data_IF_592951118604
#
_entry.id   IF_592951118604
#
_cell.length_a   1.000
_cell.length_b   1.000
_cell.length_c   1.000
_cell.angle_alpha   90.00
_cell.angle_beta   90.00
_cell.angle_gamma   90.00
#
_symmetry.space_group_name_H-M   'P 1'
#
loop_
_entity.id
_entity.type
_entity.pdbx_description
1 polymer ?
#
# COMPACT_ATOMS: atom_id res chain seq x y z
N UNK A 1 5.85 -11.64 3.39
CA UNK A 1 6.26 -10.67 2.45
C UNK A 1 5.65 -9.98 1.94
N UNK A 2 5.15 -8.57 1.84
CA UNK A 2 4.80 -7.94 0.89
C UNK A 2 5.25 -7.05 -0.09
N UNK A 3 5.25 -6.82 -1.16
CA UNK A 3 5.87 -5.82 -2.27
C UNK A 3 4.65 -4.53 -2.56
N UNK A 4 5.26 -3.27 -2.12
CA UNK A 4 4.18 -2.54 -2.63
C UNK A 4 5.50 -1.37 -3.63
N UNK A 5 4.48 -1.20 -4.98
CA UNK A 5 4.93 -0.11 -6.05
C UNK A 5 4.05 0.80 -6.09
N UNK A 6 4.50 1.93 -6.19
CA UNK A 6 4.10 3.08 -6.94
C UNK A 6 3.71 3.04 -7.94
N UNK A 7 2.31 3.21 -8.26
CA UNK A 7 1.97 3.31 -9.52
C UNK A 7 2.15 5.36 -10.45
N UNK A 8 1.24 5.65 -9.72
CA UNK A 8 0.99 6.87 -9.86
C UNK A 8 0.85 8.39 -8.55
N UNK A 9 0.86 9.04 -8.92
CA UNK A 9 -0.11 10.10 -7.79
C UNK A 9 -0.90 11.02 -8.62
N UNK A 10 -2.03 10.95 -8.25
CA UNK A 10 -3.15 11.35 -8.98
C UNK A 10 -4.22 12.47 -7.89
N UNK A 11 -4.19 13.69 -7.89
CA UNK A 11 -5.27 14.86 -6.84
C UNK A 11 -3.98 14.10 -5.60
N UNK A 12 -3.37 14.24 -5.02
CA UNK A 12 -2.74 14.01 -3.57
C UNK A 12 -3.09 12.30 -3.38
N UNK A 13 -3.88 11.38 -4.06
CA UNK A 13 -3.81 9.86 -3.64
C UNK A 13 -2.40 9.25 -4.54
N UNK A 14 -1.84 8.39 -4.21
CA UNK A 14 -0.96 7.63 -4.01
C UNK A 14 -1.37 6.42 -4.48
N UNK A 15 -1.48 5.74 -5.60
CA UNK A 15 -1.97 4.71 -6.34
C UNK A 15 -1.14 3.79 -6.02
N UNK A 16 -0.60 2.30 -5.32
CA UNK A 16 -0.05 1.49 -5.18
C UNK A 16 -0.37 0.32 -5.47
N UNK A 17 0.10 -0.56 -6.21
CA UNK A 17 -0.25 -1.57 -6.18
C UNK A 17 0.74 -2.95 -5.54
N UNK A 18 0.17 -3.78 -5.27
CA UNK A 18 0.41 -4.52 -4.20
C UNK A 18 0.70 -6.23 -4.42
N UNK A 19 1.35 -7.14 -3.85
CA UNK A 19 1.84 -8.13 -4.28
C UNK A 19 2.07 -9.28 -2.60
N UNK A 20 0.89 -9.19 -2.40
CA UNK A 20 1.04 -10.49 -1.00
C UNK A 20 1.85 -11.50 -1.14
N UNK A 21 2.54 -12.16 -0.60
CA UNK A 21 3.74 -13.01 -0.61
C UNK A 21 4.62 -12.71 -2.01
N UNK A 22 4.54 -11.79 -2.31
CA UNK A 22 5.24 -12.27 -4.18
C UNK A 22 4.54 -12.57 -5.00
N UNK A 23 3.13 -12.95 -5.01
CA UNK A 23 1.71 -13.51 -5.82
C UNK A 23 1.27 -12.96 -6.93
N UNK A 24 1.90 -12.45 -8.26
CA UNK A 24 1.39 -11.36 -9.17
C UNK A 24 -0.10 -11.91 -9.26
N UNK A 25 -0.53 -13.14 -9.58
CA UNK A 25 -2.05 -13.52 -9.43
C UNK A 25 -3.07 -13.19 -7.89
N UNK A 26 -1.99 -12.99 -7.16
CA UNK A 26 -2.79 -11.79 -5.85
C UNK A 26 -2.75 -10.26 -5.84
N UNK A 27 -2.29 -9.83 -7.07
CA UNK A 27 -2.26 -8.71 -7.10
C UNK A 27 -3.65 -7.43 -6.73
N UNK A 28 -3.56 -6.64 -5.74
CA UNK A 28 -4.35 -5.68 -5.36
C UNK A 28 -3.72 -4.30 -5.84
N UNK A 29 -4.67 -3.36 -5.93
CA UNK A 29 -4.45 -1.76 -5.80
C UNK A 29 -5.14 -0.96 -4.93
N UNK A 30 -4.52 -0.46 -4.17
CA UNK A 30 -5.21 0.72 -3.37
C UNK A 30 -4.26 1.68 -3.57
N UNK A 31 -5.13 2.88 -2.83
CA UNK A 31 -5.27 4.69 -3.21
C UNK A 31 -4.93 5.10 -1.67
N UNK A 32 -4.16 5.72 -1.17
CA UNK A 32 -3.94 6.46 -0.20
C UNK A 32 -4.00 7.92 -0.22
N UNK A 33 -4.35 8.71 0.26
CA UNK A 33 -3.95 10.26 0.69
C UNK A 33 -3.64 10.28 2.34
N UNK A 34 -2.10 10.75 1.94
CA UNK A 34 -1.05 11.09 2.96
C UNK A 34 -1.59 12.14 3.64
N UNK A 35 -2.29 13.15 3.03
CA UNK A 35 -2.77 14.53 3.84
C UNK A 35 -4.36 14.39 4.50
N UNK A 36 -5.43 13.84 3.57
CA UNK A 36 -6.53 13.54 4.46
C UNK A 36 -6.43 11.79 5.21
N UNK A 37 -5.76 11.32 5.47
CA UNK A 37 -5.66 9.73 5.70
C UNK A 37 -6.71 9.16 4.67
N UNK A 38 -7.25 8.89 3.66
CA UNK A 38 -8.18 9.00 3.23
C UNK A 38 -7.68 7.71 2.53
N UNK A 39 -8.30 6.36 2.49
CA UNK A 39 -7.76 4.74 1.84
C UNK A 39 -8.77 4.87 1.04
N UNK A 40 -8.87 4.33 -0.28
CA UNK A 40 -9.52 3.59 -1.45
C UNK A 40 -9.25 2.17 -1.68
N UNK A 41 -10.41 1.36 -1.58
CA UNK A 41 -9.43 0.06 -1.72
C UNK A 41 -11.10 -0.84 -2.79
N UNK A 42 -10.60 -1.47 -3.70
CA UNK A 42 -11.47 -1.85 -4.74
C UNK A 42 -12.54 -3.23 -3.86
N UNK A 43 -11.56 -3.75 -3.27
CA UNK A 43 -12.35 -4.56 -2.52
C UNK A 43 -11.21 -4.86 -0.74
N UNK A 44 -12.10 -5.10 -0.02
CA UNK A 44 -12.14 -5.96 1.29
C UNK A 44 -10.91 -7.02 1.53
N UNK A 45 -9.55 -7.35 2.17
CA UNK A 45 -8.53 -7.65 2.31
C UNK A 45 -9.25 -9.17 1.86
N UNK A 46 -8.94 -10.20 1.13
CA UNK A 46 -9.74 -11.45 1.00
C UNK A 46 -8.96 -12.36 1.67
N UNK A 47 -7.90 -11.96 2.22
CA UNK A 47 -6.59 -12.59 3.34
C UNK A 47 -6.93 -12.12 4.38
N UNK A 48 -7.74 -11.66 5.23
CA UNK A 48 -8.45 -10.93 6.29
C UNK A 48 -7.14 -11.02 7.20
N UNK A 49 -6.36 -10.31 6.70
CA UNK A 49 -5.13 -9.47 7.28
C UNK A 49 -5.15 -8.37 6.97
N UNK A 50 -5.35 -7.10 7.37
CA UNK A 50 -5.04 -5.70 7.04
C UNK A 50 -3.48 -5.19 6.65
N UNK A 51 -3.09 -6.31 5.84
CA UNK A 51 -1.93 -5.47 5.93
C UNK A 51 -1.49 -4.32 4.81
N UNK A 52 -2.43 -3.99 4.19
CA UNK A 52 -2.18 -2.10 3.45
C UNK A 52 -2.10 -1.51 5.36
N UNK A 53 -3.26 -1.41 6.17
CA UNK A 53 -3.20 -0.18 6.78
C UNK A 53 -1.66 -0.58 7.52
N UNK A 54 -1.48 -1.96 8.03
CA UNK A 54 0.14 -2.05 8.20
C UNK A 54 1.53 -1.52 7.52
N UNK A 55 1.02 -1.75 6.04
CA UNK A 55 1.84 -0.83 5.53
C UNK A 55 2.22 0.64 5.69
N UNK A 56 0.63 1.07 5.69
CA UNK A 56 0.39 2.63 5.04
C UNK A 56 1.56 3.24 6.72
N UNK A 57 1.53 2.65 7.50
CA UNK A 57 2.33 2.72 8.68
C UNK A 57 4.08 3.15 8.07
N UNK A 58 4.27 2.08 7.73
CA UNK A 58 5.68 1.56 7.03
C UNK A 58 5.76 2.17 6.00
N UNK A 59 4.93 2.86 5.30
CA UNK A 59 4.99 3.34 3.89
C UNK A 59 5.46 5.04 4.16
N UNK A 60 5.53 5.78 5.75
CA UNK A 60 5.93 6.81 5.79
C UNK A 60 7.17 7.08 5.90
N UNK A 61 8.05 7.95 4.97
CA UNK A 61 9.34 8.46 5.82
C UNK A 61 9.51 9.00 7.19
N UNK A 62 10.05 9.53 7.80
CA UNK A 62 10.53 10.45 8.64
C UNK A 62 9.95 11.75 8.25
N UNK A 63 10.35 12.01 7.30
CA UNK A 63 9.59 13.33 6.50
C UNK A 63 8.03 13.97 6.71
N UNK A 64 6.99 12.50 6.50
CA UNK A 64 6.03 12.31 6.68
C UNK A 64 5.54 12.10 4.90
N UNK A 65 6.54 11.97 3.64
CA UNK A 65 6.65 11.58 2.87
C UNK A 65 6.13 10.57 2.62
N UNK A 66 5.80 9.97 1.39
CA UNK A 66 5.38 8.30 1.24
C UNK A 66 6.45 7.82 0.36
N UNK A 67 6.97 6.26 0.72
CA UNK A 67 7.93 5.68 -0.04
C UNK A 67 7.83 5.59 -1.26
N UNK A 68 8.30 5.24 -2.30
CA UNK A 68 7.80 4.97 -3.85
C UNK A 68 8.16 2.87 -4.02
N UNK A 69 8.53 2.41 -2.98
CA UNK A 69 8.69 1.19 -3.37
C UNK A 69 9.07 0.47 -1.55
N UNK A 70 8.26 -0.32 -0.72
CA UNK A 70 8.52 -0.86 0.46
C UNK A 70 8.17 -2.53 0.00
N UNK A 71 9.50 -2.99 0.74
CA UNK A 71 9.11 -4.80 0.44
C UNK A 71 9.00 -5.19 2.24
N UNK A 72 7.76 -5.50 2.75
CA UNK A 72 7.67 -5.59 4.25
C UNK A 72 7.54 -6.74 4.60
N UNK A 73 8.53 -7.51 5.09
CA UNK A 73 8.19 -9.22 5.42
C UNK A 73 8.20 -8.83 7.03
N UNK A 74 6.85 -9.89 7.42
CA UNK A 74 5.83 -9.91 8.46
C UNK A 74 6.26 -11.70 9.18
N UNK A 75 7.10 -11.40 9.64
CA UNK A 75 7.18 -12.78 10.86
C UNK A 75 6.03 -13.06 12.02
#
# INVERSE_FOLDING_TARGET
MVKFNLIEVVNGFYRYEIFPEGDESRREIFEFNPSTRELKRNDPSKYGFDYVSKSIINLKNEDGGLKESVQVVWY
#
